data_IF_076133501536
#
_entry.id   IF_076133501536
#
_cell.length_a   1.000
_cell.length_b   1.000
_cell.length_c   1.000
_cell.angle_alpha   90.00
_cell.angle_beta   90.00
_cell.angle_gamma   90.00
#
_symmetry.space_group_name_H-M   'P 1'
#
loop_
_entity.id
_entity.type
_entity.pdbx_description
1 polymer ?
#
# COMPACT_ATOMS: atom_id res chain seq x y z
N UNK A 1 13.60 -4.49 11.40
CA UNK A 1 12.28 -4.06 11.55
C UNK A 1 11.54 -4.74 12.51
N UNK A 2 10.72 -6.03 11.64
CA UNK A 2 10.23 -7.10 12.68
C UNK A 2 9.82 -6.67 14.13
N UNK A 3 11.20 -7.25 14.73
CA UNK A 3 11.32 -7.45 16.00
C UNK A 3 11.45 -6.06 17.10
N UNK A 4 11.51 -5.14 16.20
CA UNK A 4 11.75 -3.65 16.84
C UNK A 4 10.77 -2.75 16.75
N UNK A 5 9.78 -3.23 15.68
CA UNK A 5 8.36 -2.17 15.18
C UNK A 5 7.36 -2.47 15.29
N UNK A 6 7.58 -4.13 14.69
CA UNK A 6 6.29 -5.25 15.09
C UNK A 6 5.10 -4.29 14.42
N UNK A 7 5.50 -3.94 12.87
CA UNK A 7 4.80 -3.47 12.04
C UNK A 7 3.55 -4.78 11.86
N UNK A 8 2.84 -3.94 10.72
CA UNK A 8 1.57 -4.76 10.08
C UNK A 8 1.95 -5.12 8.78
N UNK A 9 2.70 -4.46 7.90
CA UNK A 9 3.05 -5.11 6.85
C UNK A 9 4.46 -4.26 6.90
N UNK A 10 5.38 -4.67 5.74
CA UNK A 10 6.70 -3.62 5.41
C UNK A 10 6.40 -3.71 3.46
N UNK A 11 7.11 -1.85 3.39
CA UNK A 11 7.01 -2.01 1.83
C UNK A 11 7.79 -1.88 1.67
N UNK A 12 8.92 -2.23 0.64
CA UNK A 12 10.37 -2.39 0.02
C UNK A 12 10.17 -1.34 -1.19
N UNK A 13 10.64 -0.25 -1.12
CA UNK A 13 11.05 0.59 -2.36
C UNK A 13 12.41 0.55 -3.43
N UNK A 14 12.09 0.08 -4.44
CA UNK A 14 13.57 -0.12 -5.26
C UNK A 14 13.90 0.72 -5.99
N UNK A 15 15.19 1.36 -5.72
CA UNK A 15 15.89 2.69 -6.19
C UNK A 15 16.49 2.02 -7.07
N UNK A 16 16.97 3.17 -7.86
CA UNK A 16 18.26 3.43 -9.26
C UNK A 16 19.04 2.69 -8.74
N UNK A 17 19.77 2.30 -7.78
CA UNK A 17 21.34 1.67 -8.14
C UNK A 17 20.80 0.00 -8.14
N UNK A 18 19.94 -0.71 -6.89
CA UNK A 18 19.49 -1.39 -6.90
C UNK A 18 18.86 -2.63 -8.39
N UNK A 19 18.12 -1.41 -8.41
CA UNK A 19 17.75 -1.95 -9.87
C UNK A 19 18.52 -1.71 -11.55
N UNK A 20 19.18 -1.25 -11.27
CA UNK A 20 20.42 -1.28 -12.45
C UNK A 20 21.77 -2.16 -11.98
N UNK A 21 22.03 -2.65 -11.10
CA UNK A 21 22.94 -3.71 -10.80
C UNK A 21 22.20 -5.31 -10.75
N UNK A 22 21.04 -5.54 -10.88
CA UNK A 22 20.10 -6.61 -10.39
C UNK A 22 19.67 -7.13 -9.80
N UNK A 23 19.50 -6.43 -8.59
CA UNK A 23 19.09 -7.07 -7.30
C UNK A 23 17.67 -7.70 -7.85
N UNK A 24 17.35 -8.70 -7.31
CA UNK A 24 16.12 -9.37 -7.57
C UNK A 24 15.66 -9.30 -5.81
N UNK A 25 14.53 -7.87 -5.65
CA UNK A 25 14.06 -7.55 -4.49
C UNK A 25 12.43 -8.10 -4.35
N UNK A 26 12.36 -9.17 -5.45
CA UNK A 26 11.02 -9.57 -4.72
C UNK A 26 11.26 -10.76 -4.32
N UNK A 27 12.17 -11.75 -4.91
CA UNK A 27 12.76 -12.63 -4.24
C UNK A 27 12.92 -12.39 -3.04
N UNK A 28 13.86 -11.63 -2.22
CA UNK A 28 14.20 -11.20 -0.90
C UNK A 28 13.04 -10.50 -0.14
N UNK A 29 12.03 -10.31 -0.77
CA UNK A 29 10.56 -9.74 -0.20
C UNK A 29 10.51 -11.35 0.33
N UNK A 30 9.94 -11.81 -0.76
CA UNK A 30 9.05 -13.33 -0.51
C UNK A 30 10.28 -14.36 0.72
N UNK A 31 10.95 -13.96 0.45
CA UNK A 31 12.36 -15.06 1.54
C UNK A 31 11.76 -14.62 3.31
N UNK A 32 11.54 -12.59 2.97
CA UNK A 32 11.73 -11.82 4.20
C UNK A 32 10.52 -12.20 4.58
N UNK A 33 9.19 -12.50 4.12
CA UNK A 33 8.29 -12.60 4.60
C UNK A 33 7.84 -13.82 5.17
N UNK A 34 8.31 -14.48 4.72
CA UNK A 34 8.18 -16.04 5.50
C UNK A 34 9.17 -16.20 6.69
N UNK A 35 10.29 -15.44 6.60
CA UNK A 35 11.07 -15.29 8.26
C UNK A 35 10.31 -14.89 8.86
N UNK A 36 9.75 -13.41 8.31
CA UNK A 36 9.23 -12.37 9.63
C UNK A 36 8.01 -12.85 10.18
N UNK A 37 7.29 -13.76 8.84
CA UNK A 37 5.36 -13.94 9.51
C UNK A 37 4.65 -13.10 8.95
N UNK A 38 5.30 -11.95 8.54
CA UNK A 38 4.44 -10.59 8.28
C UNK A 38 4.65 -10.20 6.05
N UNK A 39 3.49 -9.49 6.05
CA UNK A 39 3.60 -8.78 4.64
C UNK A 39 5.03 -7.95 3.85
N UNK A 40 5.82 -8.81 3.23
CA UNK A 40 6.66 -8.03 2.58
C UNK A 40 6.66 -7.75 1.31
N UNK A 41 6.32 -6.20 0.65
CA UNK A 41 5.77 -5.71 -0.95
C UNK A 41 6.95 -5.22 -1.03
N UNK A 42 7.27 -5.84 -2.19
CA UNK A 42 8.02 -4.84 -3.22
C UNK A 42 7.53 -3.97 -4.08
N UNK A 43 7.72 -2.71 -3.75
CA UNK A 43 7.34 -1.52 -4.62
C UNK A 43 8.77 -1.35 -5.66
N UNK A 44 8.29 -1.72 -6.75
CA UNK A 44 8.95 -1.56 -8.19
C UNK A 44 9.31 -0.88 -8.71
N UNK A 45 9.55 0.49 -8.29
CA UNK A 45 9.52 1.73 -8.87
C UNK A 45 10.99 2.90 -8.71
N UNK A 46 11.96 2.22 -9.43
CA UNK A 46 13.38 2.57 -9.64
C UNK A 46 13.07 4.19 -10.51
N UNK A 47 13.73 5.32 -9.82
CA UNK A 47 13.64 6.43 -10.47
C UNK A 47 13.99 6.45 -11.86
N UNK A 48 14.51 5.85 -12.28
CA UNK A 48 14.84 6.08 -14.29
C UNK A 48 13.81 5.34 -14.91
N UNK A 49 12.71 4.69 -14.11
CA UNK A 49 11.84 3.76 -15.01
C UNK A 49 10.46 5.36 -15.44
N UNK A 50 10.76 6.19 -14.71
CA UNK A 50 10.11 7.41 -15.71
C UNK A 50 9.57 8.30 -14.38
N UNK A 51 8.68 9.22 -14.73
CA UNK A 51 7.99 10.62 -13.82
C UNK A 51 7.52 10.17 -12.44
N UNK A 52 7.19 10.89 -11.80
CA UNK A 52 6.18 10.60 -10.74
C UNK A 52 4.51 10.12 -10.72
N UNK A 53 4.63 10.18 -12.00
CA UNK A 53 3.11 9.40 -12.78
C UNK A 53 3.48 7.97 -13.05
N UNK A 54 4.16 7.89 -13.47
CA UNK A 54 4.82 6.55 -12.97
C UNK A 54 5.09 5.54 -12.03
N UNK A 55 5.57 6.36 -10.97
CA UNK A 55 5.85 5.81 -9.55
C UNK A 55 4.18 5.45 -8.92
N UNK A 56 3.28 6.44 -9.44
CA UNK A 56 1.89 6.16 -8.89
C UNK A 56 1.35 5.01 -9.62
N UNK A 57 1.24 5.35 -10.75
CA UNK A 57 0.78 3.38 -11.64
C UNK A 57 1.39 2.26 -11.07
N UNK A 58 3.24 2.38 -10.48
CA UNK A 58 3.71 1.54 -10.13
C UNK A 58 3.52 1.06 -8.77
N UNK A 59 3.10 1.99 -7.67
CA UNK A 59 2.56 2.08 -6.36
C UNK A 59 1.01 1.19 -6.25
N UNK A 60 0.49 1.51 -7.65
CA UNK A 60 -0.84 0.87 -7.36
C UNK A 60 -1.10 -0.64 -8.31
N UNK A 61 -0.11 -1.01 -9.09
CA UNK A 61 -0.16 -2.55 -8.97
C UNK A 61 0.93 -3.22 -7.88
N UNK A 62 1.77 -2.38 -7.41
CA UNK A 62 2.32 -3.51 -6.05
C UNK A 62 0.98 -3.27 -5.18
N UNK A 63 0.26 -2.60 -4.87
CA UNK A 63 -0.76 -2.66 -4.29
C UNK A 63 -2.12 -3.90 -4.80
N UNK A 64 -2.37 -3.80 -5.80
CA UNK A 64 -3.36 -4.32 -6.21
C UNK A 64 -2.62 -6.32 -6.56
N UNK A 65 -0.96 -6.11 -6.43
CA UNK A 65 -0.62 -7.46 -6.83
C UNK A 65 -0.21 -8.29 -5.28
N UNK A 66 -0.24 -7.51 -4.34
CA UNK A 66 0.14 -8.14 -2.98
C UNK A 66 -0.65 -7.95 -2.09
N UNK A 67 -1.45 -6.40 -1.74
CA UNK A 67 -2.67 -6.16 -0.60
C UNK A 67 -3.91 -6.00 -0.81
N UNK A 68 -4.20 -5.44 -2.03
CA UNK A 68 -5.99 -5.63 -2.26
C UNK A 68 -6.89 -7.07 -2.31
N UNK A 69 -7.06 -7.93 -1.61
CA UNK A 69 -8.11 -8.62 -1.57
C UNK A 69 -7.59 -9.83 -1.10
N UNK A 70 -6.49 -9.90 0.22
CA UNK A 70 -5.64 -10.25 0.97
C UNK A 70 -6.66 -10.37 2.59
N UNK A 71 -7.62 -9.28 2.79
CA UNK A 71 -8.36 -9.63 3.69
C UNK A 71 -10.01 -9.23 3.34
N UNK A 72 -11.02 -9.68 4.14
CA UNK A 72 -12.31 -9.14 4.15
C UNK A 72 -12.39 -8.18 5.21
N UNK A 73 -13.64 -7.31 5.37
CA UNK A 73 -14.32 -6.37 6.38
C UNK A 73 -14.94 -7.54 6.90
N UNK A 74 -15.38 -7.35 8.48
CA UNK A 74 -15.77 -8.43 9.35
C UNK A 74 -17.17 -8.21 8.86
N UNK A 75 -17.66 -6.77 8.46
CA UNK A 75 -19.48 -6.99 8.15
C UNK A 75 -19.30 -6.01 6.82
N UNK A 76 -20.33 -6.06 6.00
CA UNK A 76 -20.56 -5.37 5.11
C UNK A 76 -21.91 -4.35 4.77
N UNK A 77 -21.78 -3.61 4.96
CA UNK A 77 -23.34 -3.02 4.36
C UNK A 77 -24.22 -2.13 3.16
N UNK A 78 -24.99 -1.95 3.07
CA UNK A 78 -25.44 -1.15 1.94
C UNK A 78 -24.14 -0.27 1.21
N UNK A 79 -23.67 0.59 2.00
CA UNK A 79 -23.15 1.92 1.54
C UNK A 79 -21.43 1.56 1.85
N UNK A 80 -20.73 0.32 1.87
CA UNK A 80 -19.27 0.66 1.91
C UNK A 80 -18.65 0.97 0.75
N UNK A 81 -17.86 2.24 0.74
CA UNK A 81 -17.13 2.54 -0.34
C UNK A 81 -15.56 2.58 0.10
N UNK A 82 -14.66 3.06 -1.12
CA UNK A 82 -13.16 3.48 -0.60
C UNK A 82 -13.09 4.45 -1.74
N UNK A 83 -12.06 5.51 -1.31
CA UNK A 83 -11.56 6.72 -1.34
C UNK A 83 -10.53 6.84 -2.14
N UNK A 84 -9.81 6.35 -3.31
CA UNK A 84 -8.79 6.58 -4.03
C UNK A 84 -8.23 7.47 -4.48
N UNK A 85 -7.32 7.61 -4.18
CA UNK A 85 -5.98 8.97 -4.39
C UNK A 85 -6.38 9.97 -3.56
N UNK A 86 -6.97 9.73 -2.33
CA UNK A 86 -6.87 10.19 -1.29
C UNK A 86 -6.00 10.53 -0.35
N UNK A 87 -5.16 11.36 0.34
CA UNK A 87 -3.87 11.76 1.36
C UNK A 87 -3.93 11.97 2.14
N UNK A 88 -5.13 12.80 2.85
CA UNK A 88 -5.59 12.97 4.03
C UNK A 88 -4.65 14.47 4.18
N UNK A 89 -3.96 15.37 2.73
CA UNK A 89 -3.39 16.38 3.10
C UNK A 89 -4.02 17.54 3.76
N UNK A 90 -3.34 17.73 5.11
CA UNK A 90 -3.55 19.38 5.58
C UNK A 90 -5.00 18.75 6.34
N UNK A 91 -5.41 17.28 6.60
CA UNK A 91 -5.97 16.70 7.49
C UNK A 91 -7.20 17.21 6.70
N UNK A 92 -7.55 17.31 5.43
CA UNK A 92 -8.90 17.65 4.69
C UNK A 92 -9.67 16.55 4.51
N UNK A 93 -9.17 15.54 4.55
CA UNK A 93 -10.20 14.31 4.72
C UNK A 93 -10.89 14.20 6.09
N UNK A 94 -10.51 14.53 7.28
CA UNK A 94 -11.18 14.62 8.29
C UNK A 94 -12.25 15.56 8.52
N UNK A 95 -12.64 16.76 7.76
CA UNK A 95 -13.55 17.09 7.50
C UNK A 95 -14.70 16.49 6.98
N UNK A 96 -14.46 15.76 5.80
CA UNK A 96 -15.37 14.98 4.73
C UNK A 96 -15.94 13.78 5.57
N UNK A 97 -15.15 13.08 6.19
CA UNK A 97 -15.35 11.89 6.74
C UNK A 97 -16.91 11.95 8.06
N UNK A 98 -16.61 13.00 8.70
CA UNK A 98 -18.28 13.21 9.51
C UNK A 98 -19.75 13.67 8.47
N UNK A 99 -19.17 14.17 7.29
CA UNK A 99 -20.39 14.30 6.18
C UNK A 99 -20.91 13.01 5.92
N UNK A 100 -19.66 11.93 5.27
CA UNK A 100 -20.20 10.61 4.93
C UNK A 100 -20.44 10.01 5.73
N UNK A 101 -20.07 9.51 6.99
CA UNK A 101 -21.18 9.02 7.89
C UNK A 101 -22.66 9.54 8.18
N UNK A 102 -22.48 10.64 8.22
CA UNK A 102 -24.27 11.38 8.33
C UNK A 102 -24.81 10.92 6.81
N UNK A 103 -24.37 10.84 5.51
CA UNK A 103 -25.45 10.10 4.92
C UNK A 103 -25.15 8.74 4.85
N UNK A 104 -24.80 7.87 6.08
CA UNK A 104 -24.77 6.66 6.18
C UNK A 104 -23.43 5.64 5.14
N UNK A 105 -22.86 6.49 4.66
CA UNK A 105 -21.85 5.76 3.95
C UNK A 105 -20.34 5.76 4.56
N UNK A 106 -20.15 4.10 4.50
CA UNK A 106 -18.92 3.77 5.18
C UNK A 106 -18.06 3.48 4.31
N UNK A 107 -16.61 4.71 4.74
CA UNK A 107 -15.21 4.60 4.60
C UNK A 107 -14.45 3.69 4.51
N UNK A 108 -14.14 2.20 3.95
CA UNK A 108 -13.50 1.39 4.33
C UNK A 108 -11.75 0.98 4.11
N UNK A 109 -11.30 1.87 2.68
CA UNK A 109 -9.76 2.53 3.08
C UNK A 109 -9.98 3.70 2.24
#
# INVERSE_FOLDING_TARGET
>A
VGKRFRPAAVFVYLTCVPGLIGDDVEAVCRESALELGLPVVPVLAAGFVGTKNAGNRLAGSALLDHVIGTAEPAHTTAYDVSLIGEYNIAGELWQVLPLLDRLGIRVLS
#
